data_IF_267061178045
#
_entry.id   IF_267061178045
#
_cell.length_a   1.000
_cell.length_b   1.000
_cell.length_c   1.000
_cell.angle_alpha   90.00
_cell.angle_beta   90.00
_cell.angle_gamma   90.00
#
_symmetry.space_group_name_H-M   'P 1'
#
loop_
_entity.id
_entity.type
_entity.pdbx_description
1 polymer ?
#
# COMPACT_ATOMS: atom_id res chain seq x y z
N UNK A 1 6.04 10.99 -12.01
CA UNK A 1 5.45 11.07 -11.42
C UNK A 1 5.66 10.82 -9.64
N UNK A 2 4.84 11.58 -8.88
CA UNK A 2 5.01 11.84 -7.25
C UNK A 2 3.70 11.35 -6.89
N UNK A 3 3.50 10.48 -5.94
CA UNK A 3 2.34 10.16 -4.77
C UNK A 3 2.33 11.11 -3.90
N UNK A 4 1.43 11.28 -3.96
CA UNK A 4 0.93 13.09 -2.79
C UNK A 4 0.05 12.33 -1.48
N UNK A 5 -0.65 11.11 -2.11
CA UNK A 5 -1.31 10.56 -0.54
C UNK A 5 -1.81 9.85 -1.11
N UNK A 6 -0.99 8.08 0.11
CA UNK A 6 -2.04 6.73 0.48
C UNK A 6 -2.80 6.71 0.96
N UNK A 7 -3.82 5.95 0.44
CA UNK A 7 -4.45 5.38 2.05
C UNK A 7 -4.54 3.89 1.66
N UNK A 8 -4.90 3.23 2.87
CA UNK A 8 -5.28 1.81 2.57
C UNK A 8 -5.83 0.99 3.73
N UNK A 9 -6.99 0.58 3.53
CA UNK A 9 -7.76 -0.55 4.40
C UNK A 9 -7.66 -2.09 3.79
N UNK A 10 -7.74 -2.49 5.50
CA UNK A 10 -7.26 -4.07 5.84
C UNK A 10 -6.31 -4.65 4.86
N UNK A 11 -4.92 -3.61 5.03
CA UNK A 11 -3.99 -4.41 4.76
C UNK A 11 -2.75 -4.86 6.28
N UNK A 12 -2.28 -6.12 5.84
CA UNK A 12 -1.43 -6.68 7.23
C UNK A 12 -1.51 -6.01 8.32
N UNK A 13 -0.77 -5.38 8.97
CA UNK A 13 -1.32 -4.76 10.29
C UNK A 13 -2.37 -3.32 10.37
N UNK A 14 -2.18 -2.46 9.42
CA UNK A 14 -3.07 -1.67 9.08
C UNK A 14 -4.64 -1.91 8.93
N UNK A 15 -5.72 -1.61 9.69
CA UNK A 15 -7.20 -1.46 9.06
C UNK A 15 -7.52 -0.39 8.73
N UNK A 16 -7.17 0.94 8.97
CA UNK A 16 -7.11 1.85 7.47
C UNK A 16 -5.93 2.37 8.35
N UNK A 17 -5.41 3.36 7.21
CA UNK A 17 -3.81 4.24 7.09
C UNK A 17 -4.58 5.02 6.09
N UNK A 18 -4.34 6.60 6.39
CA UNK A 18 -3.80 7.36 5.21
C UNK A 18 -3.07 8.03 5.99
N UNK A 19 -1.90 8.53 4.47
CA UNK A 19 -0.69 9.05 4.79
C UNK A 19 -0.57 10.36 3.67
N UNK A 20 -0.63 11.04 3.97
CA UNK A 20 0.39 12.34 2.78
C UNK A 20 2.01 12.31 2.77
N UNK A 21 2.43 12.00 1.50
CA UNK A 21 3.57 12.30 1.03
C UNK A 21 3.98 13.29 0.41
N UNK A 22 5.36 14.14 0.97
CA UNK A 22 6.15 15.29 0.60
C UNK A 22 7.51 14.67 -0.31
N UNK A 23 7.64 15.77 -1.03
CA UNK A 23 8.98 15.11 -1.93
C UNK A 23 10.29 14.64 -1.30
N UNK A 24 10.26 14.68 0.27
CA UNK A 24 10.89 13.59 1.48
C UNK A 24 10.35 13.34 2.37
N UNK A 25 10.69 11.96 2.88
CA UNK A 25 9.81 11.48 3.60
C UNK A 25 11.05 10.42 4.60
N UNK A 26 10.47 10.65 6.39
CA UNK A 26 11.16 9.80 7.20
C UNK A 26 10.39 9.18 7.78
N UNK A 27 10.00 7.70 7.93
CA UNK A 27 9.47 6.73 8.41
C UNK A 27 10.52 6.19 9.57
N UNK A 28 9.47 6.64 11.21
CA UNK A 28 10.15 6.96 12.29
C UNK A 28 9.18 5.98 13.31
N UNK A 29 9.63 4.60 13.80
CA UNK A 29 8.77 4.50 14.89
C UNK A 29 9.45 2.76 15.51
N UNK A 30 9.04 2.27 16.61
CA UNK A 30 9.20 1.29 17.31
C UNK A 30 9.41 0.12 16.26
N UNK A 31 10.11 -1.25 16.38
CA UNK A 31 10.03 -1.95 15.73
C UNK A 31 8.53 -2.75 15.90
N UNK A 32 8.15 -3.73 15.02
CA UNK A 32 6.97 -4.08 15.03
C UNK A 32 5.61 -2.71 14.44
N UNK A 33 6.22 -1.82 14.51
CA UNK A 33 5.23 -0.41 14.25
C UNK A 33 4.58 -0.56 12.84
N UNK A 34 4.58 -1.64 12.20
CA UNK A 34 4.32 -1.72 10.64
C UNK A 34 4.54 -0.80 9.65
N UNK A 35 5.96 -0.14 10.17
CA UNK A 35 6.81 0.77 9.08
C UNK A 35 7.41 -0.53 7.62
N UNK A 36 7.28 -1.45 8.04
CA UNK A 36 8.01 -2.70 6.75
C UNK A 36 7.23 -2.99 6.08
N UNK A 37 5.25 -2.66 6.81
CA UNK A 37 4.04 -3.33 5.83
C UNK A 37 3.83 -1.82 5.27
N UNK A 38 4.03 -0.46 5.38
CA UNK A 38 3.67 0.53 5.07
C UNK A 38 4.61 0.20 3.50
N UNK A 39 5.95 -0.13 3.71
CA UNK A 39 6.85 0.31 2.28
C UNK A 39 6.38 -1.32 1.73
N UNK A 40 5.78 -2.43 2.08
CA UNK A 40 5.24 -3.53 1.27
C UNK A 40 4.12 -2.78 0.27
N UNK A 41 3.01 -1.72 0.68
CA UNK A 41 2.00 -1.37 0.23
C UNK A 41 2.67 -0.43 -1.29
N UNK A 42 3.99 -0.28 -1.17
CA UNK A 42 4.91 0.24 -2.53
C UNK A 42 5.21 -0.73 -3.72
N UNK A 43 5.99 -1.77 -2.58
CA UNK A 43 6.23 -2.92 -3.12
C UNK A 43 4.81 -3.72 -4.20
N UNK A 44 4.11 -3.93 -3.40
CA UNK A 44 2.42 -4.13 -3.95
C UNK A 44 2.12 -3.52 -5.09
N UNK A 45 2.18 -2.04 -5.35
CA UNK A 45 1.22 -1.24 -6.66
C UNK A 45 2.43 -1.38 -7.60
N UNK A 46 4.00 -1.98 -7.18
CA UNK A 46 4.92 -1.74 -8.49
C UNK A 46 4.75 -3.37 -8.77
N UNK A 47 4.77 -4.09 -8.15
CA UNK A 47 4.20 -5.67 -8.75
C UNK A 47 2.87 -5.05 -9.24
N UNK A 48 1.70 -5.02 -9.09
CA UNK A 48 0.56 -4.73 -9.83
C UNK A 48 0.73 -4.20 -11.11
N UNK A 49 1.35 -3.18 -11.17
CA UNK A 49 1.92 -2.49 -12.50
C UNK A 49 3.15 -2.94 -13.73
N UNK A 50 3.90 -4.09 -12.62
CA UNK A 50 4.96 -4.99 -13.77
C UNK A 50 4.03 -5.88 -13.95
N UNK A 51 3.49 -6.71 -13.20
CA UNK A 51 2.82 -8.78 -13.50
C UNK A 51 1.70 -8.52 -13.32
N UNK A 52 0.50 -7.43 -13.23
CA UNK A 52 -0.85 -7.46 -13.02
C UNK A 52 -1.41 -7.77 -12.05
N UNK A 53 -2.63 -7.61 -11.17
CA UNK A 53 -3.03 -8.10 -10.39
C UNK A 53 -2.97 -9.52 -9.59
N UNK A 54 -3.43 -10.14 -10.31
CA UNK A 54 -3.38 -11.61 -10.07
C UNK A 54 -1.98 -12.33 -9.69
N UNK A 55 -1.15 -12.14 -10.36
CA UNK A 55 0.26 -12.03 -10.20
C UNK A 55 1.14 -11.87 -9.47
N UNK A 56 0.97 -10.21 -8.97
CA UNK A 56 1.40 -9.37 -7.86
C UNK A 56 0.61 -10.01 -6.34
N UNK A 57 -0.68 -10.16 -6.13
CA UNK A 57 -1.32 -11.37 -5.33
C UNK A 57 -0.40 -12.64 -5.27
N UNK A 58 0.11 -13.46 -5.89
CA UNK A 58 0.35 -14.32 -5.54
C UNK A 58 2.06 -14.20 -5.28
N UNK A 59 3.10 -13.55 -5.45
CA UNK A 59 3.75 -13.00 -5.28
C UNK A 59 4.18 -12.60 -3.94
N UNK A 60 2.85 -12.08 -3.53
CA UNK A 60 2.72 -11.42 -2.18
C UNK A 60 2.56 -12.65 -1.13
N UNK A 61 2.21 -13.55 -1.69
CA UNK A 61 1.84 -15.27 -1.06
C UNK A 61 0.59 -15.24 -1.32
N UNK A 62 -0.53 -14.68 -1.56
CA UNK A 62 -1.80 -15.29 -1.59
C UNK A 62 -2.30 -13.87 -1.20
N UNK A 63 -4.09 -13.57 -1.25
CA UNK A 63 -5.00 -12.80 -0.34
C UNK A 63 -4.96 -12.74 1.07
N UNK A 64 -4.67 -13.57 2.18
CA UNK A 64 -4.76 -13.99 3.43
C UNK A 64 -3.22 -13.30 3.82
N UNK A 65 -2.07 -13.19 2.99
CA UNK A 65 -1.15 -12.33 3.01
C UNK A 65 -0.69 -11.08 3.36
N UNK A 66 -1.62 -10.33 2.17
CA UNK A 66 -2.10 -9.22 1.69
C UNK A 66 -2.85 -8.12 2.91
N UNK A 67 -4.39 -9.09 3.48
CA UNK A 67 -5.41 -8.94 4.26
C UNK A 67 -4.94 -8.71 5.68
N UNK A 68 -5.56 -7.63 6.31
CA UNK A 68 -4.96 -7.73 7.80
C UNK A 68 -5.73 -8.68 8.55
N UNK A 69 -4.96 -9.56 9.52
CA UNK A 69 -5.00 -10.77 10.22
C UNK A 69 -6.05 -11.00 11.27
N UNK A 70 -6.57 -9.60 11.52
CA UNK A 70 -7.19 -9.23 12.66
C UNK A 70 -8.57 -8.82 11.95
N UNK A 71 -9.25 -8.35 10.81
CA UNK A 71 -10.66 -8.18 10.27
C UNK A 71 -10.26 -8.70 8.60
N UNK A 72 -9.65 -9.50 8.57
CA UNK A 72 -9.80 -10.15 7.02
C UNK A 72 -11.39 -10.13 6.44
N UNK A 73 -12.09 -10.32 7.21
CA UNK A 73 -13.25 -11.20 6.89
C UNK A 73 -14.16 -10.07 7.19
N UNK A 74 -13.84 -8.77 7.64
CA UNK A 74 -15.08 -7.83 7.95
C UNK A 74 -15.01 -6.97 6.79
N UNK A 75 -13.89 -6.70 6.43
CA UNK A 75 -13.83 -5.32 5.35
C UNK A 75 -12.94 -5.95 4.54
N UNK A 76 -12.95 -4.90 2.93
CA UNK A 76 -12.25 -5.15 1.80
C UNK A 76 -11.00 -4.79 1.96
N UNK A 77 -10.03 -5.41 1.10
CA UNK A 77 -8.54 -4.74 0.87
C UNK A 77 -9.32 -3.79 -0.34
N UNK A 78 -8.27 -2.61 0.08
CA UNK A 78 -8.63 -1.30 -0.59
C UNK A 78 -7.21 -1.01 -0.42
N UNK A 79 -6.61 -0.26 -1.93
CA UNK A 79 -5.73 0.74 -1.92
C UNK A 79 -6.10 2.34 -2.74
N UNK A 80 -6.20 3.02 -1.98
CA UNK A 80 -6.35 4.42 -3.30
C UNK A 80 -4.92 5.42 -2.88
N UNK A 81 -4.68 5.77 -4.08
CA UNK A 81 -3.16 6.25 -4.16
C UNK A 81 -3.58 7.52 -5.23
N UNK A 82 -3.26 8.99 -4.64
CA UNK A 82 -3.48 10.42 -5.25
C UNK A 82 -1.86 10.46 -6.27
N UNK A 83 -1.63 11.04 -6.88
CA UNK A 83 -0.49 11.25 -8.03
C UNK A 83 -0.42 12.48 -8.23
N UNK A 84 0.37 13.26 -8.06
CA UNK A 84 0.64 14.76 -8.97
C UNK A 84 0.07 14.59 -10.43
N UNK A 85 -0.74 15.17 -11.06
CA UNK A 85 -1.07 15.60 -12.48
C UNK A 85 -0.19 16.29 -13.55
N UNK A 86 0.68 16.88 -12.73
CA UNK A 86 1.68 17.98 -13.67
C UNK A 86 2.60 16.85 -14.80
N UNK A 87 2.19 15.41 -14.75
CA UNK A 87 2.56 14.99 -16.13
C UNK A 87 1.64 14.47 -17.13
N UNK A 88 0.17 14.55 -17.18
CA UNK A 88 -0.16 13.99 -18.04
C UNK A 88 -0.95 15.09 -19.26
N UNK A 89 0.10 15.89 -19.12
CA UNK A 89 0.12 17.07 -20.19
C UNK A 89 1.60 16.53 -21.44
N UNK A 90 0.94 15.66 -22.38
CA UNK A 90 1.51 15.09 -23.25
C UNK A 90 0.60 14.81 -24.67
#
# INVERSE_FOLDING_TARGET
MAIKRIEIQNFKSFRHQAIELGQFNVLIGANASGKSNFLQIFKFISDIARHGLNNAISIQGGVEYLRNINIAAQENLAVKIVIDSNYFQG
#
